data_IF_319159170855
#
_entry.id   IF_319159170855
#
_cell.length_a   1.000
_cell.length_b   1.000
_cell.length_c   1.000
_cell.angle_alpha   90.00
_cell.angle_beta   90.00
_cell.angle_gamma   90.00
#
_symmetry.space_group_name_H-M   'P 1'
#
loop_
_entity.id
_entity.type
_entity.pdbx_description
1 polymer ?
#
# COMPACT_ATOMS: atom_id res chain seq x y z
N UNK A 1 -1.54 22.43 -24.29
CA UNK A 1 -1.48 21.18 -23.04
C UNK A 1 -2.08 19.74 -23.68
N UNK A 2 -1.95 18.56 -23.13
CA UNK A 2 -2.32 17.28 -23.89
C UNK A 2 -4.09 17.19 -23.13
N UNK A 3 -4.56 16.44 -23.99
CA UNK A 3 -5.76 16.74 -23.49
C UNK A 3 -6.26 15.76 -22.20
N UNK A 4 -7.13 15.93 -20.93
CA UNK A 4 -7.28 15.43 -19.99
C UNK A 4 -7.62 13.86 -20.33
N UNK A 5 -7.44 12.59 -19.94
CA UNK A 5 -7.69 11.79 -20.05
C UNK A 5 -8.81 11.07 -19.11
N UNK A 6 -9.75 10.99 -20.16
CA UNK A 6 -11.04 10.17 -19.09
C UNK A 6 -10.85 10.04 -17.83
N UNK A 7 -10.97 9.38 -16.43
CA UNK A 7 -10.53 8.78 -15.27
C UNK A 7 -11.35 7.45 -15.74
N UNK A 8 -12.44 7.15 -15.87
CA UNK A 8 -13.16 6.03 -16.04
C UNK A 8 -12.68 4.66 -17.16
N UNK A 9 -12.16 5.59 -18.21
CA UNK A 9 -11.18 5.18 -19.29
C UNK A 9 -9.98 4.62 -18.69
N UNK A 10 -9.21 5.50 -18.32
CA UNK A 10 -8.12 5.18 -17.81
C UNK A 10 -8.27 4.03 -16.72
N UNK A 11 -8.94 4.32 -15.57
CA UNK A 11 -9.16 3.24 -14.76
C UNK A 11 -9.93 1.46 -15.53
N UNK A 12 -10.50 1.63 -16.14
CA UNK A 12 -11.39 0.20 -16.91
C UNK A 12 -9.86 -0.10 -17.58
N UNK A 13 -9.03 0.84 -18.58
CA UNK A 13 -7.60 -0.07 -19.03
C UNK A 13 -6.63 -0.22 -18.03
N UNK A 14 -6.29 0.38 -16.73
CA UNK A 14 -5.92 -0.19 -15.73
C UNK A 14 -6.01 -1.62 -15.39
N UNK A 15 -7.37 -1.79 -15.00
CA UNK A 15 -8.16 -3.13 -14.74
C UNK A 15 -7.69 -3.92 -15.80
N UNK A 16 -7.84 -3.99 -17.10
CA UNK A 16 -7.57 -4.42 -18.10
C UNK A 16 -5.98 -5.09 -18.06
N UNK A 17 -5.29 -4.07 -17.86
CA UNK A 17 -3.82 -4.49 -17.83
C UNK A 17 -3.47 -5.45 -16.95
N UNK A 18 -4.03 -4.65 -15.90
CA UNK A 18 -4.06 -6.33 -14.20
C UNK A 18 -4.29 -7.60 -14.73
N UNK A 19 -6.02 -7.66 -15.11
CA UNK A 19 -6.21 -9.28 -15.90
C UNK A 19 -5.69 -9.96 -16.49
N UNK A 20 -5.16 -9.26 -17.71
CA UNK A 20 -4.08 -9.49 -18.52
C UNK A 20 -2.78 -10.28 -17.83
N UNK A 21 -1.93 -9.44 -17.30
CA UNK A 21 -0.91 -9.72 -16.21
C UNK A 21 -1.36 -10.68 -15.12
N UNK A 22 -2.28 -10.82 -14.24
CA UNK A 22 -2.38 -11.93 -13.90
C UNK A 22 -2.96 -13.25 -14.09
N UNK A 23 -3.26 -13.17 -15.48
CA UNK A 23 -3.87 -14.50 -16.46
C UNK A 23 -2.68 -15.48 -16.69
N UNK A 24 -1.01 -14.83 -16.61
CA UNK A 24 -0.12 -14.94 -17.08
C UNK A 24 0.44 -16.38 -16.12
N UNK A 25 0.85 -17.67 -16.40
CA UNK A 25 1.10 -18.22 -15.43
C UNK A 25 1.87 -18.17 -14.50
N UNK A 26 3.06 -17.42 -14.65
CA UNK A 26 4.13 -16.60 -13.61
C UNK A 26 3.19 -15.95 -12.91
N UNK A 27 2.00 -15.82 -12.83
CA UNK A 27 1.56 -14.86 -11.41
C UNK A 27 0.28 -15.36 -11.14
N UNK A 28 -0.01 -16.26 -11.45
CA UNK A 28 -1.26 -17.12 -11.09
C UNK A 28 -1.09 -17.23 -9.44
N UNK A 29 0.12 -17.68 -8.87
CA UNK A 29 0.30 -17.59 -7.53
C UNK A 29 0.46 -16.49 -7.10
N UNK A 30 0.76 -16.03 -6.95
CA UNK A 30 0.63 -14.22 -6.99
C UNK A 30 -0.54 -13.99 -5.73
N UNK A 31 -1.91 -13.93 -6.01
CA UNK A 31 -2.87 -13.67 -5.48
C UNK A 31 -3.37 -14.42 -3.90
N UNK A 32 -2.84 -15.63 -4.31
CA UNK A 32 -3.34 -16.52 -3.61
C UNK A 32 -2.05 -16.61 -2.22
N UNK A 33 -0.89 -16.27 -2.40
CA UNK A 33 0.01 -15.74 -1.92
C UNK A 33 -0.39 -14.71 -0.53
N UNK A 34 -0.16 -13.39 -1.79
CA UNK A 34 -0.79 -12.42 -0.76
C UNK A 34 -2.20 -12.09 -0.13
N UNK A 35 -2.72 -13.67 -0.31
CA UNK A 35 -3.95 -13.29 0.61
C UNK A 35 -3.60 -14.30 1.99
N UNK A 36 -3.01 -14.86 1.53
CA UNK A 36 -2.31 -16.01 2.54
C UNK A 36 -1.76 -15.17 3.93
N UNK A 37 -0.80 -14.40 3.27
CA UNK A 37 0.29 -13.40 4.09
C UNK A 37 -0.31 -12.52 4.46
N UNK A 38 -1.55 -12.12 3.88
CA UNK A 38 -2.22 -10.88 4.68
C UNK A 38 -3.16 -11.46 5.93
N UNK A 39 -3.61 -12.54 5.40
CA UNK A 39 -4.32 -13.77 6.52
C UNK A 39 -3.72 -14.25 7.94
N UNK A 40 -2.53 -14.37 7.74
CA UNK A 40 -1.78 -14.53 8.74
C UNK A 40 -1.56 -13.48 9.60
N UNK A 41 -0.69 -12.28 8.64
CA UNK A 41 -0.66 -11.06 9.18
C UNK A 41 -1.54 -10.29 10.66
N UNK A 42 -2.89 -10.52 9.73
CA UNK A 42 -4.09 -9.71 10.30
C UNK A 42 -4.48 -10.87 11.59
N UNK A 43 -3.98 -12.38 11.37
CA UNK A 43 -4.73 -13.05 12.53
C UNK A 43 -3.56 -13.02 13.90
N UNK A 44 -2.28 -12.60 13.27
CA UNK A 44 -1.33 -12.81 14.57
C UNK A 44 -1.79 -11.26 15.04
N UNK A 45 -1.81 -10.54 14.30
CA UNK A 45 -2.49 -9.09 15.22
C UNK A 45 -3.55 -8.74 16.28
N UNK A 46 -4.46 -9.50 15.50
CA UNK A 46 -6.06 -9.89 16.15
C UNK A 46 -5.63 -10.96 17.32
N UNK A 47 -4.53 -11.87 17.45
CA UNK A 47 -4.63 -12.66 18.37
C UNK A 47 -3.17 -11.58 19.61
N UNK A 48 -2.60 -11.07 19.21
CA UNK A 48 -1.69 -9.92 19.75
C UNK A 48 -2.67 -8.96 21.09
N UNK A 49 -1.69 -9.91 22.09
CA UNK A 49 -2.83 -8.60 23.73
C UNK A 49 -2.17 -7.45 23.67
N UNK A 50 -0.86 -6.67 22.70
CA UNK A 50 -0.16 -5.75 22.90
C UNK A 50 1.07 -5.15 23.79
N UNK A 51 0.98 -6.93 24.58
CA UNK A 51 2.11 -6.42 25.65
C UNK A 51 3.91 -7.32 24.73
N UNK A 52 3.45 -8.10 24.07
CA UNK A 52 4.09 -8.66 23.30
C UNK A 52 5.14 -8.09 22.41
N UNK A 53 6.77 -8.46 22.32
CA UNK A 53 7.26 -7.46 21.47
C UNK A 53 6.59 -7.97 19.80
N UNK A 54 7.00 -6.20 19.14
CA UNK A 54 6.28 -6.07 17.97
C UNK A 54 7.54 -6.76 17.12
N UNK A 55 8.68 -7.51 17.51
CA UNK A 55 9.80 -8.05 16.76
C UNK A 55 8.92 -9.53 15.76
N UNK A 56 7.94 -10.65 16.46
CA UNK A 56 7.07 -11.37 16.10
C UNK A 56 6.75 -11.04 14.73
N UNK A 57 6.31 -9.71 14.31
CA UNK A 57 5.42 -9.11 13.03
C UNK A 57 6.70 -9.07 12.02
N UNK A 58 8.06 -8.72 12.12
CA UNK A 58 9.31 -8.20 11.38
C UNK A 58 9.60 -9.37 9.98
N UNK A 59 8.95 -10.57 10.23
CA UNK A 59 8.97 -11.34 8.89
C UNK A 59 7.72 -11.25 7.92
N UNK A 60 6.74 -10.42 8.53
CA UNK A 60 5.73 -10.23 7.14
C UNK A 60 6.38 -9.05 6.36
N UNK A 61 7.05 -8.18 7.01
CA UNK A 61 7.45 -6.98 6.28
C UNK A 61 8.31 -7.06 5.31
N UNK A 62 8.88 -7.63 5.83
CA UNK A 62 10.91 -8.09 5.12
C UNK A 62 10.91 -9.39 4.25
N UNK A 63 10.41 -10.51 4.38
CA UNK A 63 10.11 -11.93 3.65
C UNK A 63 9.49 -11.60 2.16
N UNK A 64 10.15 -12.31 1.21
CA UNK A 64 9.72 -12.42 0.01
C UNK A 64 8.39 -12.95 -0.15
N UNK A 65 7.52 -13.35 0.69
CA UNK A 65 6.17 -13.23 0.56
C UNK A 65 5.47 -11.98 0.47
N UNK A 66 6.22 -10.88 1.42
CA UNK A 66 5.66 -9.39 0.97
C UNK A 66 5.54 -8.93 0.10
N UNK A 67 6.05 -9.26 -0.75
CA UNK A 67 6.47 -8.76 -2.93
C UNK A 67 5.28 -8.70 -3.15
N UNK A 68 4.24 -10.20 -3.13
CA UNK A 68 2.54 -10.29 -3.24
C UNK A 68 1.46 -9.54 -3.04
N UNK A 69 2.27 -9.01 -1.69
CA UNK A 69 1.15 -7.47 -1.43
C UNK A 69 1.33 -6.33 -1.57
N UNK A 70 2.40 -6.30 -1.80
CA UNK A 70 3.22 -4.66 -1.91
C UNK A 70 4.14 -4.57 -3.17
N UNK A 71 4.19 -3.73 -4.18
CA UNK A 71 5.14 -3.61 -4.92
C UNK A 71 5.85 -2.74 -4.63
N UNK A 72 7.63 -2.65 -5.09
CA UNK A 72 8.60 -1.98 -4.74
C UNK A 72 8.19 -0.79 -6.06
N UNK A 73 7.92 -1.07 -7.21
CA UNK A 73 8.49 -0.23 -8.04
C UNK A 73 10.06 -0.05 -8.20
N UNK A 74 10.36 1.74 -7.87
CA UNK A 74 12.07 2.11 -8.29
C UNK A 74 12.77 1.88 -6.59
N UNK A 75 11.98 1.75 -5.41
CA UNK A 75 12.28 2.29 -4.01
C UNK A 75 13.39 1.60 -3.82
N UNK A 76 14.26 2.26 -3.21
CA UNK A 76 15.76 1.43 -2.47
C UNK A 76 15.11 0.57 -1.51
N UNK A 77 16.03 -0.46 -1.44
CA UNK A 77 15.47 -1.55 -0.57
C UNK A 77 17.10 -1.42 0.66
N UNK A 78 16.81 -1.09 1.60
CA UNK A 78 17.64 -1.18 3.05
C UNK A 78 17.04 -2.00 3.96
N UNK A 79 17.25 -3.20 3.72
CA UNK A 79 16.38 -4.13 4.79
C UNK A 79 17.37 -4.28 6.57
N UNK A 80 18.84 -3.97 6.22
CA UNK A 80 19.54 -3.94 7.59
C UNK A 80 19.39 -2.31 8.10
N UNK A 81 18.93 -0.97 7.83
CA UNK A 81 18.49 0.10 8.23
C UNK A 81 16.76 0.29 8.85
N UNK A 82 15.95 -0.97 7.95
CA UNK A 82 14.52 -1.33 8.80
C UNK A 82 14.91 -2.36 10.05
N UNK A 83 15.70 -3.07 10.61
CA UNK A 83 15.75 -3.27 11.95
C UNK A 83 16.81 -2.46 12.58
N UNK A 84 17.19 -1.84 11.90
CA UNK A 84 17.84 -0.45 13.75
C UNK A 84 16.83 0.48 13.69
N UNK A 85 16.08 0.89 12.41
CA UNK A 85 15.04 1.62 12.67
C UNK A 85 13.89 0.69 13.65
N UNK A 86 13.33 -0.31 13.86
CA UNK A 86 12.59 -0.87 14.28
C UNK A 86 12.89 -1.53 15.71
N UNK A 87 14.11 -0.76 16.33
CA UNK A 87 15.13 -1.40 17.33
C UNK A 87 15.05 0.09 18.21
N UNK A 88 14.50 0.80 17.28
CA UNK A 88 14.32 2.18 18.04
C UNK A 88 13.48 2.42 19.31
N UNK A 89 12.77 2.85 20.38
CA UNK A 89 12.17 2.96 21.26
C UNK A 89 10.62 3.73 20.63
N UNK A 90 11.20 4.99 20.02
CA UNK A 90 9.81 5.53 19.53
C UNK A 90 9.08 5.09 17.82
N UNK A 91 9.97 4.38 17.46
CA UNK A 91 9.20 3.15 16.34
C UNK A 91 8.82 2.36 16.67
N UNK A 92 8.74 1.68 17.93
CA UNK A 92 8.42 0.40 18.26
C UNK A 92 7.16 0.89 18.87
N UNK A 93 7.05 2.08 19.58
CA UNK A 93 5.90 2.96 20.07
C UNK A 93 4.95 2.98 19.16
N UNK A 94 5.51 3.45 18.16
CA UNK A 94 4.53 4.41 16.78
C UNK A 94 3.85 2.88 16.39
N UNK A 95 4.46 1.89 15.98
CA UNK A 95 4.17 0.73 14.94
C UNK A 95 3.38 -0.32 16.03
N UNK A 96 3.42 -0.09 17.69
CA UNK A 96 2.20 -0.45 18.32
C UNK A 96 1.22 -0.22 18.28
N UNK A 97 1.00 1.41 18.37
CA UNK A 97 -0.14 2.03 17.75
C UNK A 97 -0.58 2.23 16.34
N UNK A 98 0.29 1.87 15.95
CA UNK A 98 -0.54 1.32 14.26
C UNK A 98 -1.36 -0.20 13.97
N UNK A 99 -0.57 -1.14 15.02
CA UNK A 99 -1.43 -2.18 15.22
C UNK A 99 -2.51 -2.33 16.00
N UNK A 100 -2.55 -1.31 16.92
CA UNK A 100 -3.92 -1.35 17.55
C UNK A 100 -4.70 -0.93 17.10
N UNK A 101 -4.64 -0.03 16.28
CA UNK A 101 -5.43 0.80 14.94
C UNK A 101 -6.17 -0.27 13.63
N UNK A 102 -5.20 -1.11 13.91
CA UNK A 102 -6.14 -2.16 13.01
C UNK A 102 -7.06 -3.26 13.67
N UNK A 103 -6.90 -2.99 15.10
CA UNK A 103 -7.70 -3.86 16.12
C UNK A 103 -9.34 -3.27 16.11
N UNK A 104 -9.19 -2.23 15.67
CA UNK A 104 -10.20 -1.57 15.71
C UNK A 104 -11.46 -2.15 14.48
N UNK A 105 -12.52 -2.41 15.30
CA UNK A 105 -13.58 -3.10 14.46
C UNK A 105 -14.60 -2.32 12.56
N UNK A 106 -14.34 -1.27 12.87
CA UNK A 106 -14.42 -0.29 12.00
C UNK A 106 -13.08 0.31 11.05
N UNK A 107 -12.90 -0.25 10.52
CA UNK A 107 -11.78 0.13 9.25
C UNK A 107 -12.37 1.01 8.01
N UNK A 108 -12.21 2.51 8.57
CA UNK A 108 -11.95 3.70 7.38
C UNK A 108 -11.79 4.69 7.47
N UNK A 109 -12.16 5.47 7.17
CA UNK A 109 -11.07 7.09 6.90
C UNK A 109 -10.42 7.93 8.76
N UNK A 110 -11.21 7.58 9.44
CA UNK A 110 -10.93 7.82 10.29
C UNK A 110 -9.46 7.07 10.84
N UNK A 111 -9.46 5.77 10.89
CA UNK A 111 -8.35 4.91 10.85
C UNK A 111 -7.49 5.30 10.56
N UNK A 112 -7.45 6.14 9.37
CA UNK A 112 -6.12 6.36 8.54
C UNK A 112 -6.30 7.96 8.80
N UNK A 113 -6.23 8.30 9.17
CA UNK A 113 -6.57 10.10 9.81
C UNK A 113 -5.77 9.52 11.15
N UNK A 114 -5.69 8.60 11.87
CA UNK A 114 -4.82 8.52 13.16
C UNK A 114 -4.33 7.74 12.85
N UNK A 115 -3.88 6.64 12.05
CA UNK A 115 -2.95 6.49 11.20
C UNK A 115 -1.73 7.62 10.98
N UNK A 116 -2.12 8.28 10.34
CA UNK A 116 -1.13 9.63 9.88
C UNK A 116 -0.53 10.81 11.44
N UNK A 117 -1.47 10.56 11.89
CA UNK A 117 -1.16 11.11 13.35
C UNK A 117 -0.08 10.86 14.23
N UNK A 118 -0.10 9.06 13.79
CA UNK A 118 0.85 8.48 14.61
C UNK A 118 2.23 8.58 14.75
N UNK A 119 2.60 9.46 13.21
CA UNK A 119 3.33 9.80 12.85
C UNK A 119 4.92 8.54 12.49
N UNK A 120 4.82 7.96 11.95
CA UNK A 120 6.02 6.87 11.51
C UNK A 120 6.78 6.84 10.79
N UNK A 121 6.45 7.79 9.04
CA UNK A 121 7.03 8.33 8.25
C UNK A 121 7.52 9.61 8.65
N UNK A 122 7.15 10.33 9.51
CA UNK A 122 8.10 11.66 9.66
C UNK A 122 8.69 11.63 10.37
N UNK A 123 8.56 10.33 11.64
CA UNK A 123 9.99 10.20 12.37
C UNK A 123 10.86 8.97 11.99
N UNK A 124 10.53 8.55 10.56
CA UNK A 124 12.01 8.21 9.57
C UNK A 124 12.73 9.08 9.34
N UNK A 125 11.72 10.17 8.83
CA UNK A 125 12.46 11.53 7.72
C UNK A 125 13.41 11.73 8.45
N UNK A 126 13.64 12.27 9.85
CA UNK A 126 14.34 12.56 10.94
C UNK A 126 15.57 11.85 11.97
N UNK A 127 15.18 10.28 11.19
CA UNK A 127 16.25 9.50 11.79
C UNK A 127 17.66 9.20 10.44
N UNK A 128 18.70 9.53 10.69
CA UNK A 128 19.92 9.31 10.26
C UNK A 128 20.36 7.80 9.57
N UNK A 129 20.59 7.86 8.66
CA UNK A 129 21.15 6.06 8.42
C UNK A 129 21.96 5.98 7.14
N UNK A 130 23.15 5.42 7.61
CA UNK A 130 24.50 5.13 6.88
C UNK A 130 24.08 5.21 5.51
N UNK A 131 23.41 4.15 4.57
CA UNK A 131 23.43 3.39 3.43
C UNK A 131 22.05 4.45 2.80
N UNK A 132 20.83 4.76 3.66
CA UNK A 132 19.29 5.39 3.07
C UNK A 132 18.40 5.11 4.19
N UNK A 133 17.39 5.59 4.33
CA UNK A 133 16.15 5.05 4.79
C UNK A 133 15.41 4.06 4.20
N UNK A 134 14.86 3.15 4.86
CA UNK A 134 13.91 1.74 4.71
C UNK A 134 12.48 2.60 4.23
N UNK A 135 12.44 3.45 3.40
CA UNK A 135 11.09 3.83 3.35
C UNK A 135 10.31 2.96 2.58
N UNK A 136 10.74 2.08 1.62
CA UNK A 136 10.00 1.12 0.87
C UNK A 136 9.00 -0.11 2.12
N UNK A 137 9.97 -0.07 3.12
CA UNK A 137 9.60 -1.47 3.95
C UNK A 137 8.77 -0.74 4.64
N UNK A 138 8.86 0.43 5.71
CA UNK A 138 7.71 1.60 6.06
C UNK A 138 6.28 1.67 5.41
N UNK A 139 6.48 1.61 3.97
CA UNK A 139 5.21 2.11 3.10
C UNK A 139 4.66 0.87 3.27
N UNK A 140 5.26 -0.61 2.87
CA UNK A 140 4.73 -2.04 2.54
C UNK A 140 4.13 -1.98 4.01
N UNK A 141 4.88 -1.85 5.26
CA UNK A 141 4.06 -1.96 6.34
C UNK A 141 2.84 -2.01 6.43
N UNK A 142 2.93 -0.13 6.52
CA UNK A 142 1.60 0.13 6.18
C UNK A 142 0.39 0.02 5.44
N UNK A 143 0.60 -0.69 4.23
CA UNK A 143 -0.03 -1.06 3.02
C UNK A 143 -0.60 -2.32 3.68
N UNK A 144 0.45 -3.30 4.34
CA UNK A 144 0.22 -4.60 5.05
C UNK A 144 -1.04 -4.73 6.07
N UNK A 145 -0.62 -3.67 7.20
CA UNK A 145 -1.63 -3.89 8.03
C UNK A 145 -3.07 -2.70 7.75
N UNK A 146 -3.05 -1.91 7.32
CA UNK A 146 -4.42 -1.55 6.62
C UNK A 146 -4.83 -1.60 4.85
N UNK A 147 -4.61 -3.23 4.47
CA UNK A 147 -5.10 -3.65 3.52
C UNK A 147 -6.54 -3.66 2.87
N UNK A 148 -6.77 -3.10 3.56
CA UNK A 148 -8.50 -3.08 2.79
C UNK A 148 -8.78 -1.27 2.51
N UNK A 149 -7.68 -0.90 2.79
CA UNK A 149 -8.07 0.70 2.68
C UNK A 149 -7.05 1.47 2.05
N UNK A 150 -5.85 0.60 1.89
CA UNK A 150 -4.95 1.06 0.78
C UNK A 150 -4.70 0.49 -0.75
N UNK A 151 -3.83 0.88 -1.31
CA UNK A 151 -3.25 0.27 -2.75
C UNK A 151 -2.34 -0.54 -2.63
N UNK A 152 -1.83 -0.96 -3.79
CA UNK A 152 -0.76 -1.94 -3.44
C UNK A 152 1.04 -1.30 -3.69
N UNK A 153 0.87 0.12 -3.86
CA UNK A 153 1.85 1.11 -4.36
C UNK A 153 2.62 1.51 -3.59
N UNK A 154 3.85 1.23 -2.80
CA UNK A 154 4.70 1.55 -1.59
C UNK A 154 5.44 2.71 -2.32
N UNK A 155 5.69 2.51 -3.33
CA UNK A 155 6.85 3.68 -4.26
C UNK A 155 6.12 5.01 -3.94
N UNK A 156 6.72 6.12 -3.30
CA UNK A 156 6.03 7.62 -3.00
C UNK A 156 5.65 8.10 -4.25
N UNK A 157 6.72 8.28 -4.68
CA UNK A 157 6.92 9.09 -6.26
C UNK A 157 5.72 8.28 -7.17
N UNK A 158 5.45 6.75 -7.56
CA UNK A 158 4.92 6.47 -8.17
C UNK A 158 3.40 6.64 -7.88
N UNK A 159 2.91 6.68 -5.83
CA UNK A 159 1.82 6.83 -5.70
C UNK A 159 1.33 8.19 -6.15
N UNK A 160 2.11 9.46 -6.10
CA UNK A 160 1.77 10.44 -6.21
C UNK A 160 1.67 10.91 -7.69
N UNK A 161 2.68 10.09 -8.87
CA UNK A 161 2.29 9.88 -10.15
C UNK A 161 0.87 10.21 -10.59
N UNK A 162 0.18 8.69 -9.11
CA UNK A 162 -0.95 7.97 -9.97
C UNK A 162 -2.19 8.51 -9.54
N UNK A 163 -1.83 9.23 -8.43
CA UNK A 163 -2.85 9.99 -7.56
C UNK A 163 -3.10 11.42 -8.48
N UNK A 164 -2.31 11.95 -8.88
CA UNK A 164 -2.28 12.94 -10.39
C UNK A 164 -3.10 12.70 -11.34
N UNK A 165 -2.70 11.56 -11.88
CA UNK A 165 -3.51 11.10 -12.79
C UNK A 165 -4.96 11.14 -12.91
N UNK A 166 -5.66 10.59 -11.24
CA UNK A 166 -6.80 10.32 -10.82
C UNK A 166 -7.55 11.95 -10.26
N UNK A 167 -6.82 13.11 -10.61
CA UNK A 167 -6.98 14.42 -10.60
C UNK A 167 -7.11 14.39 -8.44
N UNK A 168 -5.97 13.75 -8.34
CA UNK A 168 -5.88 13.66 -6.69
C UNK A 168 -4.77 15.01 -6.63
N UNK A 169 -4.84 15.97 -5.66
CA UNK A 169 -3.46 16.79 -5.21
C UNK A 169 -3.00 16.08 -4.22
N UNK A 170 -1.72 15.46 -4.89
CA UNK A 170 -0.60 14.52 -3.74
C UNK A 170 0.47 15.51 -3.08
N UNK A 171 0.87 16.77 -3.27
CA UNK A 171 1.48 17.54 -2.82
C UNK A 171 1.40 17.84 -0.81
N UNK A 172 1.77 17.59 -0.32
CA UNK A 172 2.13 18.01 0.92
C UNK A 172 0.87 17.03 1.87
N UNK A 173 0.55 16.41 1.21
CA UNK A 173 -0.37 14.82 1.74
C UNK A 173 0.08 13.35 2.34
N UNK A 174 -0.06 13.74 3.74
CA UNK A 174 0.41 12.06 4.58
C UNK A 174 0.31 10.89 3.28
N UNK A 175 1.54 10.29 3.74
CA UNK A 175 1.30 8.79 2.72
C UNK A 175 -0.45 7.81 3.06
N UNK A 176 -0.46 7.81 4.18
CA UNK A 176 -1.57 7.15 4.41
C UNK A 176 -2.95 7.62 4.00
N UNK A 177 -2.76 8.79 3.67
CA UNK A 177 -4.19 9.66 3.40
C UNK A 177 -4.15 9.68 1.61
N UNK A 178 -2.94 9.67 0.78
CA UNK A 178 -2.79 9.77 -0.04
C UNK A 178 -2.97 8.33 -1.07
N UNK A 179 -2.73 7.24 0.13
CA UNK A 179 -3.18 5.52 -0.04
C UNK A 179 -4.94 5.92 -0.17
N UNK A 180 -5.37 6.06 0.60
CA UNK A 180 -6.92 5.85 1.05
C UNK A 180 -7.81 7.04 -0.47
N UNK A 181 -7.09 8.22 -0.64
CA UNK A 181 -7.36 8.60 -1.55
C UNK A 181 -7.34 8.04 -2.97
N UNK A 182 -6.39 7.59 -3.35
CA UNK A 182 -6.22 6.69 -4.48
C UNK A 182 -7.25 5.79 -4.61
N UNK A 183 -7.30 4.44 -3.14
CA UNK A 183 -7.84 3.34 -3.15
C UNK A 183 -9.25 3.98 -3.11
N UNK A 184 -10.34 4.90 -2.58
CA UNK A 184 -11.97 5.81 -3.22
C UNK A 184 -11.55 5.91 -4.09
N UNK A 185 -10.76 6.48 -4.71
CA UNK A 185 -11.33 6.72 -6.57
C UNK A 185 -11.39 5.40 -7.07
N UNK A 186 -10.49 4.11 -6.69
CA UNK A 186 -10.70 3.03 -7.24
C UNK A 186 -12.04 2.26 -7.08
N UNK A 187 -12.24 2.08 -5.94
CA UNK A 187 -13.80 1.73 -5.40
C UNK A 187 -15.04 2.43 -5.83
N UNK A 188 -14.46 3.57 -6.12
CA UNK A 188 -15.97 4.47 -7.12
C UNK A 188 -15.81 3.46 -8.30
N UNK A 189 -14.99 3.62 -9.03
CA UNK A 189 -14.36 2.86 -10.30
C UNK A 189 -15.22 1.35 -10.03
N UNK A 190 -15.27 0.91 -9.09
CA UNK A 190 -15.59 -0.52 -9.07
C UNK A 190 -16.76 -1.18 -8.92
N UNK A 191 -16.98 -0.18 -7.91
CA UNK A 191 -19.05 0.07 -7.75
C UNK A 191 -19.67 0.56 -8.97
N UNK A 192 -19.22 1.74 -9.82
CA UNK A 192 -20.17 2.35 -11.10
C UNK A 192 -20.18 0.91 -12.14
N UNK A 193 -18.74 0.15 -12.38
CA UNK A 193 -18.97 -1.12 -13.08
C UNK A 193 -19.43 -2.06 -12.81
N UNK A 194 -19.58 -2.19 -11.66
CA UNK A 194 -20.72 -3.84 -11.14
C UNK A 194 -19.46 -4.42 -10.69
N UNK A 195 -18.01 -4.37 -10.44
CA UNK A 195 -17.13 -5.41 -10.33
C UNK A 195 -16.80 -5.41 -8.86
N UNK A 196 -17.98 -5.38 -7.88
CA UNK A 196 -18.03 -5.53 -6.86
C UNK A 196 -17.50 -7.08 -6.40
N UNK A 197 -17.72 -8.49 -7.15
CA UNK A 197 -17.38 -9.49 -6.90
C UNK A 197 -15.92 -10.03 -7.28
N UNK A 198 -15.09 -8.87 -7.49
CA UNK A 198 -13.56 -8.81 -8.17
C UNK A 198 -12.77 -8.95 -5.95
N UNK A 199 -11.73 -9.42 -6.23
CA UNK A 199 -10.90 -9.96 -4.90
C UNK A 199 -10.38 -8.75 -4.84
N UNK A 200 -9.97 -8.85 -2.98
CA UNK A 200 -9.39 -7.86 -2.73
C UNK A 200 -8.61 -7.37 -2.80
N UNK A 201 -8.00 -8.38 -3.63
CA UNK A 201 -6.18 -8.21 -4.34
C UNK A 201 -6.41 -7.35 -5.63
N UNK A 202 -7.08 -8.08 -6.46
CA UNK A 202 -7.72 -6.93 -7.48
C UNK A 202 -7.85 -5.73 -7.55
N UNK A 203 -8.81 -5.14 -6.43
CA UNK A 203 -9.28 -3.92 -6.08
C UNK A 203 -8.31 -3.12 -5.33
N UNK A 204 -7.10 -3.32 -4.78
CA UNK A 204 -5.78 -2.83 -4.20
C UNK A 204 -5.08 -3.11 -5.38
N UNK A 205 -5.01 -3.42 -6.45
CA UNK A 205 -4.23 -3.98 -7.56
C UNK A 205 -4.08 -2.60 -8.85
N UNK A 206 -5.54 -2.43 -8.91
CA UNK A 206 -5.79 -1.44 -10.03
C UNK A 206 -4.79 -0.26 -10.30
N UNK A 207 -4.87 0.23 -9.06
CA UNK A 207 -4.01 1.46 -9.14
C UNK A 207 -2.68 1.31 -9.57
N UNK A 208 -1.77 0.17 -9.00
CA UNK A 208 -0.50 -0.16 -9.78
C UNK A 208 -0.53 0.39 -11.67
N UNK A 209 -1.72 -0.05 -12.37
CA UNK A 209 -1.27 0.27 -13.26
C UNK A 209 -2.13 1.17 -13.99
N UNK A 210 -2.03 2.09 -13.26
CA UNK A 210 -2.73 3.56 -13.89
C UNK A 210 -1.54 4.74 -14.51
N UNK A 211 -0.48 4.25 -14.29
CA UNK A 211 0.32 5.07 -14.94
C UNK A 211 1.17 4.55 -16.58
N UNK A 212 0.57 3.04 -16.26
CA UNK A 212 0.76 2.44 -17.69
C UNK A 212 -0.27 2.40 -18.46
N UNK A 213 -1.37 2.58 -18.17
CA UNK A 213 -2.71 2.75 -18.89
C UNK A 213 -2.84 4.10 -19.61
N UNK A 214 -2.33 5.03 -18.53
CA UNK A 214 -2.06 6.44 -19.11
C UNK A 214 -0.98 6.84 -20.47
N UNK A 215 -0.02 5.64 -20.14
CA UNK A 215 1.07 5.78 -21.60
C UNK A 215 0.21 5.16 -22.61
N UNK A 216 -0.52 4.05 -22.66
CA UNK A 216 -1.15 3.55 -23.64
C UNK A 216 -2.38 4.55 -24.15
N UNK A 217 -2.80 4.74 -23.51
CA UNK A 217 -3.86 5.68 -24.17
C UNK A 217 -3.71 7.12 -24.54
N UNK A 218 -2.21 7.26 -24.49
CA UNK A 218 -1.48 8.74 -24.86
C UNK A 218 -1.05 8.47 -26.56
N UNK A 219 -1.18 7.16 -26.96
CA UNK A 219 -0.36 6.63 -27.97
C UNK A 219 -1.08 6.44 -28.96
N UNK A 220 -2.07 5.88 -28.38
CA UNK A 220 -3.86 6.10 -29.39
C UNK A 220 -4.40 7.19 -30.08
#
# INVERSE_FOLDING_TARGET
>A
MPNPIDINLLLRRAYHLLKKDMSKPEYVHIEPLAAQTLQRLHQDIQAWDGSAEISQFYKYWTELEANAVSAEGTAKVFKGNLETFLQDSVTREKVRKLLMLRKQEALDFRVINKAAEVGLIAHLDRCSFPSGRPLFYVHRMEIMIFSELFTSIADRKKLEDTASLLGINGNNVAFERLQFQTREKVDEFIQMEGLMNETKFVKRGIAWWIIDAAKELRRE
#
